data_IF_434236888238
#
_entry.id   IF_434236888238
#
_cell.length_a   1.000
_cell.length_b   1.000
_cell.length_c   1.000
_cell.angle_alpha   90.00
_cell.angle_beta   90.00
_cell.angle_gamma   90.00
#
_symmetry.space_group_name_H-M   'P 1'
#
loop_
_entity.id
_entity.type
_entity.pdbx_description
1 polymer ?
#
# COMPACT_ATOMS: atom_id res chain seq x y z
N UNK A 1 -10.10 -10.66 7.16
CA UNK A 1 -8.69 -9.39 7.36
C UNK A 1 -8.96 -8.77 6.12
N UNK A 2 -8.72 -7.22 6.45
CA UNK A 2 -9.29 -5.81 5.03
C UNK A 2 -8.00 -5.12 6.11
N UNK A 3 -6.91 -5.38 4.96
CA UNK A 3 -5.86 -4.01 5.35
C UNK A 3 -6.16 -3.01 3.91
N UNK A 4 -6.13 -1.84 5.09
CA UNK A 4 -6.49 -0.79 5.05
C UNK A 4 -5.27 0.41 4.43
N UNK A 5 -5.14 1.36 3.11
CA UNK A 5 -3.97 1.90 3.12
C UNK A 5 -4.89 3.42 2.75
N UNK A 6 -4.30 4.35 3.70
CA UNK A 6 -4.75 6.01 3.79
C UNK A 6 -4.14 6.22 2.74
N UNK A 7 -4.88 7.50 2.18
CA UNK A 7 -4.26 8.29 1.49
C UNK A 7 -3.39 9.52 1.72
N UNK A 8 -3.08 10.73 0.57
CA UNK A 8 -2.38 11.59 1.45
C UNK A 8 -2.62 12.39 2.55
N UNK A 9 -1.75 12.86 3.22
CA UNK A 9 -2.02 13.69 4.54
C UNK A 9 -3.03 13.10 5.56
N UNK A 10 -3.59 12.05 5.45
CA UNK A 10 -4.11 11.58 6.46
C UNK A 10 -3.64 11.15 7.96
N UNK A 11 -2.91 11.48 8.49
CA UNK A 11 -2.21 11.64 9.49
C UNK A 11 -2.55 12.83 10.04
N UNK A 12 -3.20 14.12 9.63
CA UNK A 12 -3.55 14.85 10.39
C UNK A 12 -4.74 14.34 11.00
N UNK A 13 -4.90 15.49 12.47
CA UNK A 13 -5.64 14.83 13.46
C UNK A 13 -7.21 14.78 13.29
N UNK A 14 -8.07 15.27 11.87
CA UNK A 14 -8.98 15.41 12.13
C UNK A 14 -9.16 14.20 10.86
N UNK A 15 -8.14 13.70 9.78
CA UNK A 15 -8.04 12.99 9.25
C UNK A 15 -7.83 11.51 9.70
N UNK A 16 -6.97 11.30 10.55
CA UNK A 16 -6.81 10.44 11.31
C UNK A 16 -7.77 10.08 11.84
N UNK A 17 -8.67 10.37 12.60
CA UNK A 17 -9.97 10.09 13.35
C UNK A 17 -10.51 9.21 12.39
N UNK A 18 -10.83 10.03 11.33
CA UNK A 18 -11.81 9.61 10.36
C UNK A 18 -11.47 8.06 9.88
N UNK A 19 -10.05 7.81 9.52
CA UNK A 19 -9.40 6.38 9.25
C UNK A 19 -9.12 5.48 10.39
N UNK A 20 -9.11 6.13 11.59
CA UNK A 20 -9.32 5.17 12.60
C UNK A 20 -10.80 4.57 12.66
N UNK A 21 -12.02 5.20 12.34
CA UNK A 21 -13.19 5.22 12.50
C UNK A 21 -13.46 3.63 11.87
N UNK A 22 -12.67 3.52 10.76
CA UNK A 22 -13.08 2.42 9.78
C UNK A 22 -12.97 1.05 10.63
N UNK A 23 -12.12 0.52 12.02
CA UNK A 23 -11.95 -0.70 12.55
C UNK A 23 -12.96 -0.38 12.95
N UNK A 24 -14.05 0.77 13.23
CA UNK A 24 -15.60 0.17 14.41
C UNK A 24 -16.63 -0.34 13.60
N UNK A 25 -16.01 -0.14 12.31
CA UNK A 25 -16.97 -0.85 11.09
C UNK A 25 -17.11 -2.01 11.11
N UNK A 26 -15.87 -2.64 11.04
CA UNK A 26 -15.81 -4.01 10.96
C UNK A 26 -14.30 -4.52 12.19
N UNK A 27 -14.18 -5.65 12.38
CA UNK A 27 -13.27 -6.51 13.62
C UNK A 27 -12.01 -6.97 12.76
N UNK A 28 -12.64 -6.99 11.13
CA UNK A 28 -11.19 -7.51 10.50
C UNK A 28 -10.47 -6.07 10.01
N UNK A 29 -10.95 -5.14 10.19
CA UNK A 29 -10.19 -4.25 9.68
C UNK A 29 -8.67 -4.06 10.04
N UNK A 30 -7.83 -3.83 9.29
CA UNK A 30 -6.05 -3.77 9.78
C UNK A 30 -5.68 -2.05 8.82
N UNK A 31 -5.62 -1.44 10.24
CA UNK A 31 -4.90 -0.20 8.79
C UNK A 31 -3.28 -0.27 9.84
N UNK A 32 -2.77 0.41 8.13
CA UNK A 32 -1.37 0.29 8.19
C UNK A 32 -1.10 1.84 8.12
N UNK A 33 -0.42 2.84 8.96
CA UNK A 33 -0.06 4.18 8.84
C UNK A 33 1.17 4.10 8.58
N UNK A 34 1.56 5.22 7.19
CA UNK A 34 2.69 5.70 6.77
C UNK A 34 2.62 7.12 6.86
N UNK A 35 4.25 7.40 5.92
CA UNK A 35 4.24 8.91 6.44
C UNK A 35 3.75 9.49 4.80
N UNK A 36 3.94 8.80 3.87
CA UNK A 36 3.07 9.48 2.94
C UNK A 36 3.90 10.63 1.91
N UNK A 37 5.34 10.42 2.68
CA UNK A 37 6.10 11.87 2.45
C UNK A 37 7.60 10.89 1.78
N UNK A 38 7.79 9.62 2.02
CA UNK A 38 9.29 9.02 2.18
C UNK A 38 9.09 7.51 1.10
N UNK A 39 8.71 7.92 -0.17
CA UNK A 39 8.13 6.47 -1.14
C UNK A 39 9.18 5.25 -0.69
N UNK A 40 10.51 5.43 -0.32
CA UNK A 40 11.35 4.53 -0.23
C UNK A 40 11.41 3.54 1.35
N UNK A 41 11.19 4.43 2.12
CA UNK A 41 10.48 4.50 3.76
C UNK A 41 9.18 4.04 3.51
N UNK A 42 8.14 4.41 3.30
CA UNK A 42 6.78 4.56 2.78
C UNK A 42 6.95 2.62 2.54
N UNK A 43 7.25 2.32 1.11
CA UNK A 43 7.54 1.07 0.44
C UNK A 43 7.99 0.11 1.94
N UNK A 44 9.52 0.04 2.13
CA UNK A 44 9.47 -0.46 3.04
C UNK A 44 9.12 -0.96 4.33
N UNK A 45 8.64 0.24 4.85
CA UNK A 45 7.94 0.10 6.06
C UNK A 45 6.18 -1.21 5.43
N UNK A 46 5.57 -0.43 4.62
CA UNK A 46 4.72 -1.21 4.37
C UNK A 46 4.34 -2.31 3.89
N UNK A 47 5.58 -3.08 3.27
CA UNK A 47 6.09 -4.69 2.72
C UNK A 47 5.97 -5.56 3.97
N UNK A 48 6.79 -4.76 4.93
CA UNK A 48 7.45 -5.66 5.71
C UNK A 48 5.97 -5.68 6.89
N UNK A 49 5.16 -4.48 6.89
CA UNK A 49 3.96 -4.55 8.03
C UNK A 49 2.90 -5.71 7.65
N UNK A 50 2.13 -5.32 5.91
CA UNK A 50 1.88 -6.78 5.39
C UNK A 50 2.51 -8.08 5.34
N UNK A 51 3.31 -8.02 5.44
CA UNK A 51 3.86 -9.00 5.30
C UNK A 51 3.88 -9.89 6.27
N UNK A 52 4.00 -9.17 7.84
CA UNK A 52 4.29 -10.02 9.01
C UNK A 52 2.37 -10.59 9.42
N UNK A 53 1.45 -9.00 8.93
CA UNK A 53 -0.04 -9.69 9.09
C UNK A 53 -0.21 -10.52 8.20
N UNK A 54 0.57 -11.17 6.64
CA UNK A 54 0.00 -12.40 6.52
C UNK A 54 0.83 -13.73 7.27
N UNK A 55 2.02 -13.29 7.83
CA UNK A 55 2.25 -14.69 8.19
C UNK A 55 1.36 -15.08 9.35
N UNK A 56 1.01 -13.82 10.12
CA UNK A 56 0.14 -13.98 11.64
C UNK A 56 -1.63 -14.14 11.02
N UNK A 57 -1.73 -14.11 9.93
CA UNK A 57 -3.33 -14.18 9.53
C UNK A 57 -3.73 -15.84 9.52
N UNK A 58 -4.77 -15.76 10.03
CA UNK A 58 -5.60 -17.30 10.09
C UNK A 58 -6.35 -17.51 8.58
N UNK A 59 -7.12 -16.35 8.21
CA UNK A 59 -8.07 -15.99 7.45
C UNK A 59 -7.26 -16.24 5.93
N UNK A 60 -7.53 -17.30 5.07
CA UNK A 60 -7.28 -17.28 3.70
C UNK A 60 -7.47 -16.46 2.30
N UNK A 61 -8.34 -15.84 2.80
CA UNK A 61 -8.71 -14.55 1.59
C UNK A 61 -8.33 -13.43 2.10
N UNK A 62 -7.24 -12.93 2.66
CA UNK A 62 -6.92 -11.01 3.09
C UNK A 62 -7.35 -10.78 1.96
N UNK A 63 -7.57 -9.08 1.73
CA UNK A 63 -7.87 -8.16 0.86
C UNK A 63 -6.84 -6.98 1.09
N UNK A 64 -6.14 -6.16 0.47
CA UNK A 64 -5.72 -4.97 0.58
C UNK A 64 -6.52 -4.19 -0.13
N UNK A 65 -7.03 -3.21 0.94
CA UNK A 65 -7.90 -1.64 -0.37
C UNK A 65 -6.78 -0.57 -0.03
N UNK A 66 -7.12 0.37 -0.62
CA UNK A 66 -6.65 2.04 -0.84
C UNK A 66 -7.61 2.94 -1.47
N UNK A 67 -6.92 4.20 -1.11
CA UNK A 67 -7.69 5.35 -1.35
C UNK A 67 -7.13 6.30 -1.82
N UNK A 68 -6.90 7.02 -3.25
CA UNK A 68 -5.96 7.69 -3.34
C UNK A 68 -4.29 7.55 -3.69
N UNK A 69 -3.42 7.95 -2.74
CA UNK A 69 -2.03 7.48 -2.74
C UNK A 69 -2.05 5.85 -1.53
N UNK A 70 -2.90 5.53 -1.17
CA UNK A 70 -3.28 4.39 -0.74
C UNK A 70 -3.53 3.42 -1.77
N UNK A 71 -3.99 3.77 -2.75
CA UNK A 71 -4.78 2.73 -4.04
C UNK A 71 -3.31 2.52 -4.65
N UNK A 72 -2.69 3.61 -4.98
CA UNK A 72 -1.43 3.37 -5.61
C UNK A 72 -0.56 2.16 -4.59
N UNK A 73 -0.40 2.44 -3.69
CA UNK A 73 0.28 1.14 -2.71
C UNK A 73 -0.33 0.25 -2.65
N UNK A 74 -1.01 0.35 -2.59
CA UNK A 74 -2.36 -1.26 -2.19
C UNK A 74 -2.17 -1.91 -4.00
N UNK A 75 -2.07 -1.06 -4.69
CA UNK A 75 -1.57 -1.95 -5.99
C UNK A 75 -0.46 -2.47 -5.88
N UNK A 76 0.70 -2.05 -5.95
CA UNK A 76 2.28 -2.60 -5.24
C UNK A 76 2.43 -3.16 -4.45
N UNK A 77 2.09 -3.03 -3.37
CA UNK A 77 2.43 -4.30 -1.89
C UNK A 77 1.47 -5.34 -2.15
N UNK A 78 0.57 -4.91 -2.58
CA UNK A 78 -0.84 -6.38 -2.97
C UNK A 78 -0.73 -7.04 -4.38
N UNK A 79 0.25 -6.50 -5.33
CA UNK A 79 1.28 -7.49 -6.36
C UNK A 79 2.26 -8.30 -5.64
N UNK A 80 3.24 -7.15 -5.10
CA UNK A 80 3.90 -8.24 -4.32
C UNK A 80 3.63 -9.28 -3.68
N UNK A 81 2.35 -8.94 -2.30
CA UNK A 81 2.42 -10.07 -1.63
C UNK A 81 1.31 -11.15 -1.72
N UNK A 82 0.92 -10.69 -3.18
CA UNK A 82 -0.17 -11.96 -3.70
C UNK A 82 -1.24 -11.77 -3.17
N UNK A 83 -1.97 -10.60 -3.11
CA UNK A 83 -3.21 -10.40 -2.22
C UNK A 83 -4.51 -9.81 -3.00
N UNK A 84 -5.63 -10.00 -3.07
CA UNK A 84 -6.24 -9.70 -3.64
C UNK A 84 -6.14 -7.50 -3.21
N UNK A 85 -6.79 -6.65 -4.54
CA UNK A 85 -6.55 -5.47 -4.44
C UNK A 85 -8.27 -4.48 -4.31
N UNK A 86 -8.72 -3.60 -3.95
CA UNK A 86 -9.50 -3.16 -3.60
C UNK A 86 -8.83 -1.29 -4.50
N UNK A 87 -8.83 -0.62 -5.29
CA UNK A 87 -8.56 0.41 -5.16
C UNK A 87 -9.07 1.46 -5.24
N UNK A 88 -9.90 3.03 -4.50
CA UNK A 88 -10.52 3.70 -4.95
C UNK A 88 -10.48 4.94 -5.22
N UNK A 89 -10.41 5.63 -6.27
CA UNK A 89 -9.84 6.97 -6.83
C UNK A 89 -8.08 6.67 -6.95
N UNK A 90 -7.45 5.79 -7.36
CA UNK A 90 -6.08 5.77 -7.21
C UNK A 90 -5.47 6.66 -7.45
N UNK A 91 -4.34 7.51 -6.85
CA UNK A 91 -3.55 8.12 -7.64
C UNK A 91 -2.38 7.10 -8.40
N UNK A 92 -2.52 7.22 -9.82
CA UNK A 92 -1.72 6.08 -10.87
C UNK A 92 0.02 7.05 -10.72
N UNK A 93 -0.55 7.89 -10.57
CA UNK A 93 1.14 8.63 -10.93
C UNK A 93 1.23 9.97 -9.62
N UNK A 94 1.61 9.62 -8.49
CA UNK A 94 1.96 10.27 -7.32
C UNK A 94 3.30 10.91 -7.76
N UNK A 95 3.87 10.65 -8.13
CA UNK A 95 5.52 11.40 -8.65
C UNK A 95 4.74 12.75 -9.54
N UNK A 96 4.16 13.01 -10.40
CA UNK A 96 3.80 13.72 -11.38
C UNK A 96 2.92 15.13 -10.76
N UNK A 97 2.07 14.24 -10.14
CA UNK A 97 1.10 15.44 -9.19
C UNK A 97 0.98 15.70 -7.96
N UNK A 98 1.75 15.02 -6.92
CA UNK A 98 1.75 15.25 -5.54
C UNK A 98 3.38 15.90 -5.44
N UNK A 99 4.17 16.53 -6.48
CA UNK A 99 5.08 16.79 -5.94
C UNK A 99 4.58 18.34 -6.20
N UNK A 100 4.36 19.04 -4.86
CA UNK A 100 4.29 20.39 -4.83
C UNK A 100 4.62 21.40 -5.74
N UNK A 101 3.83 22.82 -5.98
CA UNK A 101 3.77 23.37 -7.29
C UNK A 101 5.30 24.37 -7.71
N UNK A 102 6.32 23.78 -6.61
CA UNK A 102 7.26 24.87 -6.75
C UNK A 102 8.74 24.29 -6.71
N UNK A 103 8.84 22.99 -6.54
CA UNK A 103 10.56 22.16 -6.45
C UNK A 103 10.46 21.31 -7.29
N UNK A 104 11.48 21.52 -8.38
CA UNK A 104 12.40 21.12 -9.02
C UNK A 104 12.01 19.36 -9.90
N UNK A 105 12.23 19.21 -10.40
CA UNK A 105 12.20 18.15 -11.88
C UNK A 105 13.20 17.15 -11.06
N UNK A 106 14.20 17.37 -10.36
CA UNK A 106 14.70 16.60 -9.93
C UNK A 106 13.96 15.45 -7.95
N UNK A 107 13.05 16.07 -7.64
CA UNK A 107 12.24 15.00 -6.79
C UNK A 107 11.60 13.99 -7.42
N UNK A 108 11.42 14.34 -8.38
CA UNK A 108 10.08 13.85 -9.48
C UNK A 108 11.03 12.65 -10.13
N UNK A 109 12.01 12.19 -11.19
CA UNK A 109 13.19 11.23 -10.93
C UNK A 109 13.34 10.42 -9.74
N UNK A 110 13.42 10.95 -8.52
CA UNK A 110 13.92 10.43 -7.34
C UNK A 110 12.80 9.03 -6.96
N UNK A 111 11.41 9.86 -7.07
CA UNK A 111 10.46 9.40 -6.87
C UNK A 111 10.36 7.94 -7.72
N UNK A 112 10.27 8.18 -8.91
CA UNK A 112 10.40 7.30 -9.88
C UNK A 112 11.37 5.74 -9.78
N UNK A 113 12.66 6.84 -9.87
CA UNK A 113 14.04 5.77 -9.01
C UNK A 113 14.14 4.94 -7.90
N UNK A 114 13.54 5.19 -6.89
CA UNK A 114 13.36 4.61 -5.78
C UNK A 114 12.35 3.67 -5.46
N UNK A 115 11.48 4.02 -5.82
CA UNK A 115 10.02 2.85 -5.90
C UNK A 115 10.45 1.45 -7.27
N UNK A 116 11.36 2.02 -8.43
CA UNK A 116 11.45 0.96 -9.33
C UNK A 116 12.58 -0.14 -8.56
N UNK A 117 13.43 0.78 -8.35
CA UNK A 117 14.70 0.16 -7.97
C UNK A 117 14.32 -1.04 -6.75
N UNK A 118 13.47 -0.77 -5.95
CA UNK A 118 13.02 -1.66 -4.89
C UNK A 118 11.94 -2.39 -5.53
N UNK A 119 11.35 -2.55 -6.58
CA UNK A 119 10.33 -3.91 -7.19
C UNK A 119 11.30 -4.82 -7.75
N UNK A 120 12.47 -4.27 -8.57
CA UNK A 120 13.52 -4.31 -9.06
C UNK A 120 13.75 -5.85 -8.11
N UNK A 121 14.42 -5.25 -7.21
CA UNK A 121 14.90 -6.12 -5.68
C UNK A 121 14.24 -7.26 -5.57
N UNK A 122 12.96 -7.38 -5.39
CA UNK A 122 11.82 -8.08 -5.04
C UNK A 122 11.38 -9.01 -6.14
N UNK A 123 11.49 -10.59 -5.95
CA UNK A 123 10.65 -11.65 -6.77
C UNK A 123 9.41 -11.48 -6.13
N UNK A 124 8.56 -11.80 -6.79
CA UNK A 124 7.01 -12.29 -6.73
C UNK A 124 7.46 -13.43 -5.96
N UNK A 125 5.98 -13.84 -4.86
CA UNK A 125 6.57 -15.30 -4.61
C UNK A 125 5.71 -15.85 -5.42
N UNK A 126 6.54 -17.05 -5.55
CA UNK A 126 6.38 -18.80 -6.67
C UNK A 126 4.64 -19.05 -6.34
N UNK A 127 3.87 -18.93 -7.13
CA UNK A 127 2.56 -19.51 -7.48
C UNK A 127 3.11 -20.94 -6.45
N UNK A 128 2.97 -21.72 -6.00
CA UNK A 128 3.33 -23.02 -5.73
C UNK A 128 1.58 -23.77 -5.52
N UNK A 129 0.79 -23.65 -6.56
CA UNK A 129 -0.28 -24.04 -6.40
C UNK A 129 -0.65 -25.06 -7.84
N UNK A 130 -0.35 -26.73 -7.43
CA UNK A 130 -0.74 -27.45 -8.13
C UNK A 130 -2.23 -27.36 -9.10
N UNK A 131 -2.18 -27.28 -10.36
CA UNK A 131 -3.55 -27.10 -10.92
C UNK A 131 -4.40 -28.70 -10.89
N UNK A 132 -5.30 -28.09 -10.32
CA UNK A 132 -6.24 -29.70 -10.39
C UNK A 132 -5.65 -31.03 -10.45
N UNK A 133 -5.74 -31.68 -9.11
CA UNK A 133 -6.21 -32.94 -8.85
C UNK A 133 -7.21 -33.32 -8.35
N UNK A 134 -8.03 -33.74 -9.73
CA UNK A 134 -9.88 -33.90 -9.82
C UNK A 134 -9.60 -35.01 -10.30
#
# INVERSE_FOLDING_TARGET
MIIYLHGFDSNSPGNHEKVLQLQFIDPDVRLVSYSTRHPKHDMQHLLKEVDKMLQLNVDDRPLICGVGLGGYWAERIGFLCDIRQVVFNPNLFPYENMGGENRSSGRIRRYRHEVRDQLSRKKPRSLSGDPLSS
#
